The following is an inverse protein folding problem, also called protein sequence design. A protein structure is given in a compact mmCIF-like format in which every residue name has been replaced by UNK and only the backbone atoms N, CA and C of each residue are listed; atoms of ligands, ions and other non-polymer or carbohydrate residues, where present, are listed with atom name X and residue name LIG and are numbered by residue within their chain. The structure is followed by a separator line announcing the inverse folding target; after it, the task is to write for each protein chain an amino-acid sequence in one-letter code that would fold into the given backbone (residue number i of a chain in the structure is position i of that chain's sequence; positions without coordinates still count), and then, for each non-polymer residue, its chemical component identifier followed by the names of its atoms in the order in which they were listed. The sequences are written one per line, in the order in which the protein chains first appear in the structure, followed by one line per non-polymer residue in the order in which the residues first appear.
data_IF_869648613730
#
_entry.id   IF_869648613730
#
_cell.length_a   1.000
_cell.length_b   1.000
_cell.length_c   1.000
_cell.angle_alpha   90.00
_cell.angle_beta   90.00
_cell.angle_gamma   90.00
#
_symmetry.space_group_name_H-M   'P 1'
#
loop_
_entity.id
_entity.type
_entity.pdbx_description
1 polymer ?
#
# COMPACT_ATOMS: atom_id res chain seq x y z
N UNK A 1 20.95 19.52 17.87
CA UNK A 1 20.76 19.51 16.72
C UNK A 1 20.36 17.90 16.84
N UNK A 2 19.39 17.53 16.74
CA UNK A 2 18.79 15.59 17.11
C UNK A 2 19.77 14.81 16.03
N UNK A 3 20.32 13.64 17.00
CA UNK A 3 20.50 12.71 16.00
C UNK A 3 19.98 11.76 15.18
N UNK A 4 18.55 12.26 15.55
CA UNK A 4 17.81 11.51 15.04
C UNK A 4 17.47 11.89 12.93
N UNK A 5 17.36 13.61 13.56
CA UNK A 5 17.45 14.05 11.97
C UNK A 5 18.89 14.17 11.38
N UNK A 6 20.10 13.63 11.90
CA UNK A 6 21.59 13.12 11.32
C UNK A 6 21.20 11.91 10.63
N UNK A 7 20.46 11.23 11.23
CA UNK A 7 20.46 9.61 10.09
C UNK A 7 19.08 9.79 9.13
N UNK A 8 18.50 10.46 9.67
CA UNK A 8 17.63 10.62 8.01
C UNK A 8 18.04 11.45 7.16
N UNK A 9 18.87 12.39 7.12
CA UNK A 9 19.41 13.21 6.16
C UNK A 9 20.59 12.13 5.18
N UNK A 10 21.44 11.27 6.31
CA UNK A 10 22.42 10.34 5.91
C UNK A 10 21.26 9.14 5.10
N UNK A 11 20.19 8.82 5.32
CA UNK A 11 19.80 7.22 4.61
C UNK A 11 18.77 8.18 3.71
N UNK A 12 18.43 9.87 3.72
CA UNK A 12 17.99 10.30 2.12
C UNK A 12 19.14 10.12 1.47
N UNK A 13 20.25 10.47 1.79
CA UNK A 13 21.74 11.04 0.79
C UNK A 13 21.91 9.62 0.07
N UNK A 14 22.00 8.50 1.25
CA UNK A 14 21.98 6.86 0.90
C UNK A 14 20.72 6.35 -0.49
N UNK A 15 19.27 6.99 -0.37
CA UNK A 15 18.95 6.45 -1.23
C UNK A 15 18.87 7.51 -2.19
N UNK A 16 19.29 8.68 -2.28
CA UNK A 16 19.44 9.57 -3.59
C UNK A 16 20.73 8.80 -4.43
N UNK A 17 21.96 8.49 -3.42
CA UNK A 17 23.05 7.92 -4.54
C UNK A 17 22.68 6.42 -5.05
N UNK A 18 22.09 5.94 -4.43
CA UNK A 18 21.47 4.85 -4.99
C UNK A 18 20.61 4.90 -5.94
N UNK A 19 19.90 5.78 -6.36
CA UNK A 19 18.91 6.40 -7.30
C UNK A 19 19.70 6.50 -8.38
N UNK A 20 20.70 7.48 -8.21
CA UNK A 20 21.70 7.77 -9.19
C UNK A 20 22.08 6.55 -10.03
N UNK A 21 22.91 5.72 -8.89
CA UNK A 21 23.71 4.62 -9.99
C UNK A 21 22.39 4.09 -10.31
N UNK A 22 21.59 3.55 -9.74
CA UNK A 22 20.28 2.36 -10.51
C UNK A 22 20.19 3.52 -11.45
N UNK A 23 19.33 4.77 -11.75
CA UNK A 23 18.89 5.26 -13.01
C UNK A 23 20.28 5.36 -13.87
N UNK A 24 21.46 6.02 -13.46
CA UNK A 24 22.56 6.07 -14.49
C UNK A 24 22.70 4.72 -15.43
N UNK A 25 22.67 3.35 -14.43
CA UNK A 25 22.75 2.30 -15.49
C UNK A 25 21.99 1.54 -15.85
N UNK A 26 20.26 2.33 -16.04
CA UNK A 26 19.35 2.21 -16.74
C UNK A 26 19.57 2.87 -18.28
N UNK A 27 19.81 4.53 -17.74
CA UNK A 27 20.39 4.77 -19.28
C UNK A 27 21.51 4.85 -19.81
N UNK A 28 22.08 3.86 -19.21
CA UNK A 28 23.23 3.20 -19.89
C UNK A 28 22.70 1.91 -20.61
N UNK A 29 21.89 1.46 -20.67
CA UNK A 29 21.84 0.43 -21.14
C UNK A 29 22.10 -0.60 -20.38
N UNK A 30 23.16 -0.96 -19.70
CA UNK A 30 23.31 -2.03 -18.96
C UNK A 30 22.66 -2.80 -18.25
N UNK A 31 21.17 -2.20 -17.78
CA UNK A 31 20.11 -2.97 -17.08
C UNK A 31 19.28 -2.98 -18.21
N UNK A 32 18.86 -4.07 -19.03
CA UNK A 32 17.77 -4.39 -19.87
C UNK A 32 16.43 -4.36 -19.31
N UNK A 33 15.62 -4.44 -20.07
CA UNK A 33 14.13 -3.82 -20.02
C UNK A 33 13.82 -4.87 -18.93
N UNK A 34 14.01 -6.12 -18.70
CA UNK A 34 13.84 -7.67 -17.91
C UNK A 34 14.35 -7.05 -16.38
N UNK A 35 15.37 -6.73 -16.16
CA UNK A 35 15.74 -6.11 -15.01
C UNK A 35 15.00 -5.14 -14.39
N UNK A 36 14.78 -3.78 -15.39
CA UNK A 36 13.67 -2.75 -15.20
C UNK A 36 12.26 -3.06 -14.34
N UNK A 37 11.58 -3.80 -14.97
CA UNK A 37 10.75 -4.83 -14.53
C UNK A 37 10.51 -5.51 -13.16
N UNK A 38 11.38 -6.17 -12.83
CA UNK A 38 11.92 -6.85 -11.74
C UNK A 38 12.42 -5.31 -10.44
N UNK A 39 13.11 -4.60 -10.98
CA UNK A 39 13.14 -3.58 -9.81
C UNK A 39 11.94 -2.70 -9.60
N UNK A 40 11.18 -2.36 -10.73
CA UNK A 40 9.93 -1.88 -10.54
C UNK A 40 9.04 -2.45 -9.74
N UNK A 41 8.92 -3.93 -9.93
CA UNK A 41 8.32 -4.96 -9.42
C UNK A 41 8.33 -4.91 -7.68
N UNK A 42 10.16 -4.83 -7.56
CA UNK A 42 10.40 -5.07 -6.05
C UNK A 42 10.35 -3.72 -5.54
N UNK A 43 9.93 -2.55 -6.21
CA UNK A 43 9.64 -1.23 -5.51
C UNK A 43 8.38 -0.97 -5.00
N UNK A 44 7.19 -1.83 -6.10
CA UNK A 44 5.96 -1.90 -5.17
C UNK A 44 5.84 -2.84 -4.48
N UNK A 45 6.33 -3.92 -4.67
CA UNK A 45 6.80 -5.26 -3.33
C UNK A 45 7.02 -4.76 -2.30
N UNK A 46 8.01 -3.56 -2.08
CA UNK A 46 8.52 -3.38 -0.43
C UNK A 46 7.09 -2.48 -0.31
N UNK A 47 6.58 -1.42 -0.74
CA UNK A 47 5.35 -0.41 -0.63
C UNK A 47 4.14 -1.77 0.01
N UNK A 48 3.77 -2.73 -0.79
CA UNK A 48 3.33 -3.72 -0.09
C UNK A 48 3.73 -4.13 1.08
N UNK A 49 4.71 -5.02 1.27
CA UNK A 49 5.22 -5.07 2.41
C UNK A 49 5.19 -4.49 3.58
N UNK A 50 5.99 -2.88 3.19
CA UNK A 50 5.77 -1.96 4.37
C UNK A 50 4.62 -1.68 4.91
N UNK A 51 3.39 -1.31 3.84
CA UNK A 51 2.23 -1.42 4.54
C UNK A 51 1.38 -2.57 5.34
N UNK A 52 1.79 -3.89 4.96
CA UNK A 52 1.46 -4.73 5.54
C UNK A 52 1.77 -5.17 7.02
N UNK A 53 3.28 -4.80 6.94
CA UNK A 53 4.22 -4.33 8.53
C UNK A 53 3.55 -3.70 9.38
N UNK A 54 2.84 -2.59 8.94
CA UNK A 54 1.99 -1.53 9.64
C UNK A 54 1.15 -2.07 10.38
N UNK A 55 0.26 -2.97 9.90
CA UNK A 55 -0.62 -3.69 10.08
C UNK A 55 -0.51 -4.57 11.10
N UNK A 56 0.01 -5.55 10.54
CA UNK A 56 0.64 -6.85 11.05
C UNK A 56 1.66 -6.64 12.41
N UNK A 57 2.33 -6.37 12.09
CA UNK A 57 4.08 -5.97 12.80
C UNK A 57 3.79 -4.50 13.70
N UNK A 58 3.38 -3.83 13.91
CA UNK A 58 3.18 -2.53 14.49
C UNK A 58 1.71 -2.90 15.42
N UNK A 59 0.70 -2.67 14.91
CA UNK A 59 -0.68 -3.40 15.96
C UNK A 59 -0.91 -5.00 16.43
N UNK A 60 -0.09 -5.67 15.29
CA UNK A 60 -0.10 -6.79 16.05
C UNK A 60 -1.64 -7.63 15.59
N UNK A 61 -2.17 -7.09 14.19
CA UNK A 61 -3.37 -7.52 13.71
C UNK A 61 -2.97 -8.12 12.86
N UNK A 62 -3.53 -10.16 13.14
CA UNK A 62 -3.30 -10.77 11.32
C UNK A 62 -4.26 -10.13 10.70
N UNK A 63 -3.51 -9.76 9.28
CA UNK A 63 -4.51 -9.47 8.31
C UNK A 63 -3.80 -10.42 7.56
N UNK A 64 -4.71 -10.69 6.28
CA UNK A 64 -4.18 -11.80 4.83
C UNK A 64 -5.03 -10.96 3.78
N UNK A 65 -6.20 -9.83 3.80
CA UNK A 65 -6.69 -9.39 3.19
C UNK A 65 -6.04 -7.75 2.12
N UNK A 66 -4.44 -8.11 2.43
CA UNK A 66 -4.14 -7.14 1.85
C UNK A 66 -4.05 -6.98 -0.12
N UNK A 67 -4.13 -8.18 -0.74
CA UNK A 67 -4.39 -7.78 -1.65
C UNK A 67 -5.80 -7.36 -2.40
N UNK A 68 -6.92 -7.22 -1.90
CA UNK A 68 -7.98 -6.70 -1.89
C UNK A 68 -7.82 -4.99 -1.88
N UNK A 69 -6.83 -4.92 -0.85
CA UNK A 69 -6.65 -3.24 -1.19
C UNK A 69 -5.80 -2.96 -2.04
N UNK A 70 -5.28 -3.81 -2.27
CA UNK A 70 -4.16 -3.67 -3.74
C UNK A 70 -5.03 -3.48 -4.73
N UNK A 71 -5.78 -4.63 -4.68
CA UNK A 71 -6.87 -4.18 -5.81
C UNK A 71 -7.85 -3.57 -6.33
N UNK A 72 -8.54 -2.91 -4.94
CA UNK A 72 -9.36 -1.67 -5.41
C UNK A 72 -8.48 -0.64 -5.68
N UNK A 73 -7.06 0.06 -5.34
CA UNK A 73 -6.69 0.83 -5.66
C UNK A 73 -5.78 0.77 -7.64
N UNK A 74 -5.87 -0.44 -7.52
CA UNK A 74 -5.45 -0.71 -9.26
C UNK A 74 -6.71 -0.17 -9.72
N UNK A 75 -8.06 -1.00 -9.74
CA UNK A 75 -8.90 -0.68 -10.57
C UNK A 75 -9.45 0.80 -10.41
N UNK A 76 -9.19 1.22 -9.17
CA UNK A 76 -10.11 2.93 -9.41
C UNK A 76 -8.71 4.04 -9.69
N UNK A 77 -7.34 3.53 -10.29
CA UNK A 77 -6.48 4.81 -10.39
C UNK A 77 -6.72 3.87 -11.92
N UNK A 78 -6.86 2.92 -12.63
CA UNK A 78 -7.67 2.72 -13.97
C UNK A 78 -7.93 3.55 -14.14
N UNK A 79 -9.24 3.21 -13.32
CA UNK A 79 -10.68 3.90 -13.92
C UNK A 79 -10.43 5.44 -14.06
N UNK A 80 -9.71 6.00 -13.02
CA UNK A 80 -9.62 7.10 -13.52
C UNK A 80 -8.66 7.64 -14.74
N UNK A 81 -7.57 7.03 -15.04
CA UNK A 81 -7.05 6.97 -16.49
C UNK A 81 -7.53 6.63 -17.54
N UNK A 82 -8.28 5.74 -17.41
CA UNK A 82 -8.73 5.12 -18.83
C UNK A 82 -9.96 5.57 -19.33
N UNK A 83 -11.16 6.06 -18.16
CA UNK A 83 -12.54 6.37 -18.45
C UNK A 83 -12.82 7.76 -18.57
N UNK A 84 -11.78 8.37 -17.21
CA UNK A 84 -12.13 9.74 -16.97
C UNK A 84 -10.93 10.81 -17.59
N UNK A 85 -9.85 9.95 -17.89
CA UNK A 85 -8.88 11.08 -18.90
C UNK A 85 -7.89 11.88 -18.01
N UNK A 86 -7.90 11.44 -16.62
CA UNK A 86 -7.22 12.31 -15.48
C UNK A 86 -5.49 11.63 -15.39
N UNK A 87 -4.69 12.74 -14.70
CA UNK A 87 -3.50 12.50 -14.63
C UNK A 87 -3.07 11.12 -13.84
N UNK A 88 -2.00 10.70 -13.36
CA UNK A 88 -0.96 9.98 -12.64
C UNK A 88 -1.63 10.29 -11.29
N UNK A 89 -0.88 11.74 -10.96
CA UNK A 89 -1.44 12.30 -9.98
C UNK A 89 -2.51 11.81 -9.26
N UNK A 90 -3.90 12.42 -10.27
CA UNK A 90 -4.94 12.46 -9.63
C UNK A 90 -5.81 10.70 -9.39
N UNK A 91 -5.13 9.86 -10.18
CA UNK A 91 -5.17 8.49 -10.60
C UNK A 91 -4.45 7.71 -8.99
N UNK A 92 -3.13 8.16 -8.60
CA UNK A 92 -2.65 7.52 -7.47
C UNK A 92 -3.47 8.31 -6.32
N UNK A 93 -4.01 9.58 -6.23
CA UNK A 93 -4.54 10.06 -4.82
C UNK A 93 -5.72 9.53 -4.89
N UNK A 94 -6.76 9.44 -5.32
CA UNK A 94 -8.14 8.91 -5.77
C UNK A 94 -8.15 7.46 -5.40
N UNK A 95 -7.01 6.47 -5.83
CA UNK A 95 -6.55 4.79 -5.69
C UNK A 95 -6.35 4.81 -4.02
N UNK A 96 -5.50 5.61 -3.61
CA UNK A 96 -5.15 5.70 -2.35
C UNK A 96 -6.17 5.74 -1.48
N UNK A 97 -6.58 6.53 -1.51
CA UNK A 97 -8.02 7.56 -0.54
C UNK A 97 -8.75 6.48 -1.05
N UNK A 98 -9.35 5.89 -1.88
CA UNK A 98 -10.49 4.83 -1.91
C UNK A 98 -9.72 3.69 -1.16
N UNK A 99 -9.11 3.14 -1.53
CA UNK A 99 -8.12 1.75 -0.57
C UNK A 99 -8.08 2.29 0.98
N UNK A 100 -8.13 3.51 1.35
CA UNK A 100 -7.99 4.01 2.68
C UNK A 100 -9.76 3.85 3.22
N UNK A 101 -9.97 4.83 2.55
CA UNK A 101 -11.81 4.64 3.15
C UNK A 101 -12.25 3.47 2.58
N UNK A 102 -12.38 2.57 2.10
CA UNK A 102 -12.71 0.92 2.57
C UNK A 102 -11.65 0.31 3.54
N UNK A 103 -10.50 0.70 3.54
CA UNK A 103 -9.96 0.35 5.06
C UNK A 103 -10.46 0.78 5.96
N UNK A 104 -10.70 1.99 6.19
CA UNK A 104 -11.69 2.52 7.17
C UNK A 104 -12.92 2.02 7.21
N UNK A 105 -13.76 1.96 6.71
CA UNK A 105 -15.43 1.15 6.78
C UNK A 105 -14.94 -0.35 6.93
N UNK A 106 -14.40 -0.93 6.36
CA UNK A 106 -14.24 -2.49 7.07
C UNK A 106 -13.30 -2.61 8.11
N UNK A 107 -12.17 -1.99 8.45
CA UNK A 107 -11.50 -1.62 9.77
C UNK A 107 -12.73 -1.73 10.69
N UNK A 108 -13.24 -0.68 11.14
CA UNK A 108 -14.29 -0.86 12.22
C UNK A 108 -15.02 -1.81 12.52
N UNK A 109 -15.57 -2.72 11.69
CA UNK A 109 -16.76 -3.87 12.26
C UNK A 109 -15.93 -5.14 11.77
N UNK A 110 -14.28 -5.35 11.33
CA UNK A 110 -13.65 -6.48 11.70
C UNK A 110 -12.68 -6.48 12.56
N UNK A 111 -12.16 -5.28 13.47
CA UNK A 111 -11.53 -5.19 14.51
C UNK A 111 -12.14 -5.44 16.01
N UNK A 112 -13.51 -5.52 16.07
CA UNK A 112 -14.58 -6.43 17.05
C UNK A 112 -14.17 -7.95 16.58
N UNK A 113 -13.10 -8.09 16.10
CA UNK A 113 -12.60 -9.63 16.04
C UNK A 113 -10.77 -9.39 16.30
N UNK A 114 -11.06 -10.83 16.84
CA UNK A 114 -9.53 -10.97 17.54
C UNK A 114 -8.90 -12.04 17.01
N UNK A 115 -7.87 -12.18 16.89
CA UNK A 115 -6.82 -13.63 16.51
C UNK A 115 -7.06 -13.88 15.27
N UNK A 116 -7.38 -15.00 14.76
CA UNK A 116 -7.70 -15.69 13.90
C UNK A 116 -8.89 -15.80 13.28
N UNK A 117 -9.85 -15.02 13.63
CA UNK A 117 -10.90 -14.18 13.13
C UNK A 117 -11.14 -13.24 12.34
N UNK A 118 -9.78 -12.34 12.79
CA UNK A 118 -9.28 -11.43 11.96
C UNK A 118 -8.84 -11.74 10.64
N UNK A 119 -8.09 -12.57 10.33
CA UNK A 119 -7.89 -12.74 9.60
C UNK A 119 -8.39 -13.73 8.56
N UNK A 120 -9.47 -14.36 8.97
CA UNK A 120 -10.59 -15.26 8.33
C UNK A 120 -11.70 -13.92 7.51
N UNK A 121 -11.97 -13.16 8.36
CA UNK A 121 -12.55 -11.62 7.60
C UNK A 121 -12.09 -11.15 7.02
N UNK A 122 -10.94 -10.93 7.29
CA UNK A 122 -10.25 -9.95 5.99
C UNK A 122 -9.57 -11.01 4.39
N UNK A 123 -9.15 -12.12 4.51
CA UNK A 123 -9.49 -12.95 3.58
C UNK A 123 -10.61 -12.97 2.84
N UNK A 124 -11.69 -13.31 3.41
CA UNK A 124 -12.96 -12.95 2.87
C UNK A 124 -13.17 -11.78 2.10
N UNK A 125 -13.10 -10.18 3.07
CA UNK A 125 -13.13 -9.28 1.85
C UNK A 125 -12.20 -9.17 1.04
N UNK A 126 -10.74 -9.74 0.85
CA UNK A 126 -10.43 -9.71 -0.42
C UNK A 126 -11.08 -10.50 -1.50
N UNK A 127 -12.04 -11.62 -1.26
CA UNK A 127 -12.36 -12.57 -2.11
C UNK A 127 -13.75 -11.45 -2.79
N UNK A 128 -14.26 -10.84 -1.61
CA UNK A 128 -15.80 -10.76 -1.82
C UNK A 128 -15.00 -8.95 -2.45
N UNK A 129 -14.35 -8.53 -2.67
CA UNK A 129 -14.01 -7.30 -3.16
C UNK A 129 -13.61 -8.21 -5.16
N UNK A 130 -12.77 -9.41 -5.20
CA UNK A 130 -12.09 -9.45 -6.20
C UNK A 130 -13.61 -10.25 -7.02
N UNK A 131 -15.04 -11.03 -6.16
CA UNK A 131 -16.10 -11.15 -6.62
C UNK A 131 -16.55 -10.02 -7.29
N UNK A 132 -16.97 -9.20 -6.85
CA UNK A 132 -17.80 -7.59 -7.16
C UNK A 132 -17.10 -7.13 -8.29
N UNK A 133 -15.46 -7.07 -7.97
CA UNK A 133 -14.91 -6.78 -9.25
C UNK A 133 -15.29 -8.02 -10.44
N UNK A 134 -15.38 -9.13 -10.91
CA UNK A 134 -15.51 -9.67 -11.34
C UNK A 134 -16.73 -9.71 -12.01
N UNK A 135 -18.04 -9.33 -11.54
CA UNK A 135 -19.17 -8.55 -11.67
C UNK A 135 -20.04 -7.87 -12.42
N UNK A 136 -18.65 -6.51 -12.05
CA UNK A 136 -19.02 -5.20 -12.42
C UNK A 136 -18.72 -5.28 -14.13
N UNK A 137 -19.21 -5.05 -14.76
CA UNK A 137 -18.85 -5.00 -16.59
C UNK A 137 -18.76 -3.35 -16.70
N UNK A 138 -18.96 -1.89 -15.80
CA UNK A 138 -18.04 -1.02 -15.82
C UNK A 138 -16.51 -1.12 -15.84
N UNK A 139 -16.02 -2.21 -15.09
CA UNK A 139 -14.55 -2.47 -14.37
C UNK A 139 -13.71 -3.26 -15.39
N UNK A 140 -14.47 -3.79 -16.51
CA UNK A 140 -14.35 -5.15 -17.30
C UNK A 140 -14.53 -6.31 -16.89
N UNK A 141 -15.17 -6.32 -15.69
CA UNK A 141 -15.36 -7.80 -15.42
C UNK A 141 -14.29 -8.73 -15.30
N UNK A 142 -14.85 -9.89 -15.91
CA UNK A 142 -13.98 -11.36 -15.70
C UNK A 142 -12.85 -11.20 -17.00
N UNK A 143 -12.59 -10.42 -18.00
CA UNK A 143 -11.48 -10.09 -18.75
C UNK A 143 -10.51 -8.85 -18.38
N UNK A 144 -11.25 -8.18 -16.99
CA UNK A 144 -10.04 -6.86 -16.46
C UNK A 144 -10.08 -5.58 -17.58
N UNK A 145 -9.79 -4.82 -16.73
CA UNK A 145 -9.42 -3.29 -17.42
C UNK A 145 -8.20 -3.15 -18.23
N UNK A 146 -8.42 -3.06 -19.48
CA UNK A 146 -7.31 -2.63 -20.82
C UNK A 146 -6.97 -1.43 -21.32
N UNK A 147 -6.26 -1.12 -21.64
CA UNK A 147 -6.01 0.13 -22.12
C UNK A 147 -5.26 1.17 -21.46
N UNK A 148 -5.03 0.74 -20.37
CA UNK A 148 -4.00 1.45 -19.34
C UNK A 148 -2.86 2.18 -19.61
N UNK A 149 -3.10 3.67 -19.72
CA UNK A 149 -1.76 4.43 -20.23
C UNK A 149 -0.60 3.79 -19.57
N UNK A 150 0.64 3.55 -20.00
CA UNK A 150 2.22 3.87 -19.28
C UNK A 150 2.60 4.81 -18.59
N UNK A 151 2.03 4.68 -17.24
CA UNK A 151 2.15 6.38 -16.48
C UNK A 151 3.17 5.96 -15.17
N UNK A 152 3.30 4.89 -14.93
CA UNK A 152 4.45 4.46 -13.99
C UNK A 152 5.53 4.32 -14.35
N UNK A 153 6.60 5.03 -14.19
CA UNK A 153 8.19 4.62 -14.40
C UNK A 153 9.63 4.32 -13.11
N UNK A 154 9.91 3.71 -13.59
CA UNK A 154 11.38 3.08 -12.42
C UNK A 154 11.36 4.58 -11.38
N UNK A 155 11.85 5.60 -11.77
CA UNK A 155 11.92 6.95 -10.98
C UNK A 155 10.59 7.06 -9.53
N UNK A 156 9.24 6.60 -10.46
CA UNK A 156 8.18 7.31 -9.76
C UNK A 156 7.98 6.38 -8.86
N UNK A 157 8.26 4.72 -8.73
CA UNK A 157 7.96 4.17 -8.10
C UNK A 157 9.42 4.01 -6.88
N UNK A 158 10.02 4.64 -7.17
CA UNK A 158 11.48 4.91 -6.45
C UNK A 158 11.13 5.59 -5.41
N UNK A 159 10.42 6.98 -5.80
CA UNK A 159 10.58 8.32 -5.11
C UNK A 159 9.20 8.07 -4.40
N UNK A 160 8.22 7.47 -4.43
CA UNK A 160 7.17 7.29 -3.73
C UNK A 160 7.58 5.98 -2.91
N UNK A 161 7.88 4.85 -2.55
CA UNK A 161 8.44 4.20 -2.35
C UNK A 161 9.41 4.60 -1.08
N UNK A 162 10.20 5.57 -1.39
CA UNK A 162 11.11 6.13 -0.70
C UNK A 162 10.31 7.29 0.61
N UNK A 163 9.38 7.57 -0.01
CA UNK A 163 8.76 8.70 0.89
C UNK A 163 7.56 7.85 2.06
N UNK A 164 7.23 6.86 1.39
CA UNK A 164 6.31 5.66 2.35
C UNK A 164 6.78 5.43 3.13
N UNK A 165 8.47 4.61 3.05
CA UNK A 165 9.34 4.13 4.19
C UNK A 165 8.82 5.46 4.74
N UNK A 166 9.82 7.02 4.37
CA UNK A 166 9.96 7.80 5.30
C UNK A 166 8.86 7.89 6.58
N UNK A 167 7.74 7.82 5.74
CA UNK A 167 6.43 8.34 6.70
C UNK A 167 6.12 7.09 7.30
N UNK A 168 6.18 5.62 7.07
CA UNK A 168 5.97 4.71 8.27
C UNK A 168 6.90 4.38 9.36
N UNK A 169 8.47 5.19 8.77
CA UNK A 169 9.55 5.74 9.51
C UNK A 169 9.27 6.44 11.24
N UNK A 170 8.44 7.38 10.33
CA UNK A 170 8.48 8.64 11.20
C UNK A 170 6.98 8.04 11.88
N UNK A 171 5.95 7.42 11.91
CA UNK A 171 4.65 7.07 12.29
C UNK A 171 5.35 6.20 13.45
N UNK A 172 6.10 5.15 12.99
CA UNK A 172 6.62 4.02 14.28
C UNK A 172 7.34 4.72 15.43
N UNK A 173 8.23 6.19 15.15
CA UNK A 173 8.73 6.86 16.27
C UNK A 173 8.11 8.01 16.62
N UNK A 174 6.37 8.15 16.22
CA UNK A 174 5.76 8.83 16.49
C UNK A 174 4.84 8.21 18.00
N UNK A 175 3.88 9.79 18.49
CA UNK A 175 3.33 9.20 19.64
C UNK A 175 2.50 8.07 19.30
N UNK A 176 1.91 8.10 18.04
CA UNK A 176 0.87 7.39 17.62
C UNK A 176 0.96 5.78 17.20
N UNK A 177 2.44 5.85 17.19
CA UNK A 177 3.10 4.46 16.54
C UNK A 177 3.64 3.74 17.97
N UNK A 178 4.00 4.71 19.15
CA UNK A 178 4.42 3.87 20.15
C UNK A 178 3.05 3.29 20.64
N UNK A 179 2.02 4.21 20.56
CA UNK A 179 0.62 3.43 20.85
C UNK A 179 0.06 2.11 20.00
N UNK A 180 0.42 1.97 18.99
CA UNK A 180 0.34 0.64 17.98
C UNK A 180 1.27 -0.17 18.88
N UNK A 181 2.25 0.13 19.32
CA UNK A 181 3.36 -1.07 19.71
C UNK A 181 3.03 -1.64 21.12
N UNK A 182 2.57 -0.82 22.11
CA UNK A 182 1.76 -1.29 23.26
C UNK A 182 0.83 -2.02 23.09
N UNK A 183 -0.33 -1.81 22.14
CA UNK A 183 -1.40 -2.79 21.81
C UNK A 183 -1.15 -4.04 21.24
N UNK A 184 0.04 -4.06 20.57
CA UNK A 184 0.80 -5.26 20.32
C UNK A 184 1.51 -6.40 21.03
N UNK A 185 2.04 -5.38 22.32
CA UNK A 185 2.56 -6.26 23.20
C UNK A 185 1.38 -7.04 24.22
N UNK A 186 0.34 -5.88 24.52
CA UNK A 186 -1.24 -7.13 25.29
C UNK A 186 -2.10 -5.51 25.31
N UNK A 187 -3.09 -6.10 24.25
CA UNK A 187 -4.28 -4.95 23.93
C UNK A 187 -5.03 -4.80 25.23
N UNK A 188 -4.84 -5.73 26.34
CA UNK A 188 -5.95 -5.49 27.74
C UNK A 188 -5.00 -4.65 28.30
N UNK A 189 -3.86 -4.80 28.49
CA UNK A 189 -2.86 -3.55 29.37
C UNK A 189 -2.50 -2.16 28.59
N UNK A 190 -2.64 -2.11 27.27
CA UNK A 190 -2.70 -0.90 26.84
C UNK A 190 -3.92 -0.30 26.78
N UNK A 191 -5.11 -0.99 27.11
CA UNK A 191 -6.77 -0.28 27.52
C UNK A 191 -6.83 0.40 28.44
N UNK A 192 -6.48 -0.77 29.53
CA UNK A 192 -6.61 -0.30 31.28
C UNK A 192 -5.43 1.14 31.14
N UNK A 193 -4.93 1.24 30.54
CA UNK A 193 -3.77 2.35 30.68
C UNK A 193 -4.15 3.24 29.90
N UNK A 194 -5.35 3.38 29.31
CA UNK A 194 -6.24 4.82 28.97
C UNK A 194 -5.94 5.00 27.22
N UNK A 195 -5.24 3.70 26.42
CA UNK A 195 -4.99 3.82 25.32
C UNK A 195 -6.25 3.51 24.53
N UNK A 196 -7.08 4.01 23.52
CA UNK A 196 -8.13 3.43 22.51
C UNK A 196 -7.54 2.61 21.49
N UNK A 197 -7.72 1.66 22.01
CA UNK A 197 -7.11 0.61 21.04
C UNK A 197 -7.77 0.59 20.01
N UNK A 198 -9.25 0.59 19.64
CA UNK A 198 -10.05 0.29 18.74
C UNK A 198 -9.60 1.56 17.62
N UNK A 199 -9.10 3.10 18.05
CA UNK A 199 -8.82 4.38 17.44
C UNK A 199 -7.40 4.04 16.45
N UNK A 200 -6.40 3.00 17.65
CA UNK A 200 -5.00 3.27 16.98
C UNK A 200 -5.07 1.42 15.83
N UNK A 201 -5.81 0.79 16.05
CA UNK A 201 -5.98 0.13 15.21
C UNK A 201 -6.93 -0.05 13.88
N UNK A 202 -7.53 1.10 13.76
CA UNK A 202 -8.41 1.44 13.06
C UNK A 202 -7.63 2.67 11.60
N UNK A 203 -6.83 3.52 12.43
CA UNK A 203 -6.09 4.22 11.97
C UNK A 203 -4.72 3.03 11.10
N UNK A 204 -4.69 2.28 12.04
CA UNK A 204 -3.47 1.22 11.50
C UNK A 204 -3.37 0.95 10.43
N UNK A 205 -4.61 -0.03 10.35
CA UNK A 205 -5.30 -0.54 9.33
C UNK A 205 -5.69 0.28 8.05
N UNK A 206 -6.54 1.55 7.92
CA UNK A 206 -6.77 2.59 7.45
C UNK A 206 -5.53 3.21 6.42
N UNK A 207 -4.73 3.60 7.47
CA UNK A 207 -3.08 4.07 6.10
C UNK A 207 -2.39 2.27 5.97
N UNK A 208 -2.10 1.15 6.18
CA UNK A 208 -1.91 -0.16 5.83
C UNK A 208 -2.38 -0.23 4.24
N UNK A 209 -4.15 0.15 4.35
CA UNK A 209 -4.88 -0.20 2.86
C UNK A 209 -4.56 1.30 2.59
N UNK A 210 -4.71 2.49 2.32
CA UNK A 210 -4.40 3.28 1.54
C UNK A 210 -2.65 3.06 0.84
N UNK A 211 -1.68 2.78 1.97
CA UNK A 211 -0.26 2.80 0.50
C UNK A 211 -0.61 1.25 -0.36
N UNK A 212 -1.04 0.43 0.67
CA UNK A 212 -1.48 -0.66 -0.25
C UNK A 212 -2.27 -0.36 -1.68
N UNK A 213 -3.38 0.58 -1.65
CA UNK A 213 -3.96 1.16 -2.31
C UNK A 213 -2.87 1.90 -3.85
N UNK A 214 -2.14 2.91 -3.50
CA UNK A 214 -1.16 3.28 -4.08
C UNK A 214 -0.18 1.86 -4.84
N UNK A 215 0.28 1.36 -3.96
CA UNK A 215 0.98 0.33 -4.56
C UNK A 215 -0.03 -0.94 -5.94
N UNK A 216 -1.14 -0.18 -5.64
CA UNK A 216 -2.34 -1.16 -6.91
C UNK A 216 -2.28 0.23 -8.15
N UNK A 217 -2.25 1.03 -7.50
CA UNK A 217 -2.44 2.24 -9.10
C UNK A 217 -0.66 2.16 -9.98
N UNK A 218 0.28 1.74 -9.16
CA UNK A 218 1.52 1.59 -9.91
C UNK A 218 1.51 0.37 -10.71
N UNK A 219 1.02 -0.55 -10.22
CA UNK A 219 0.67 -2.17 -10.49
C UNK A 219 0.09 -2.15 -11.55
N UNK A 220 -0.82 -1.40 -11.95
CA UNK A 220 -1.91 -1.32 -12.83
C UNK A 220 -1.10 -0.68 -14.24
N UNK A 221 -0.82 0.42 -13.78
CA UNK A 221 -0.39 1.44 -14.59
C UNK A 221 1.15 0.85 -15.14
N UNK A 222 1.66 -0.04 -15.01
CA UNK A 222 2.78 -0.81 -15.11
C UNK A 222 2.84 -1.81 -15.73
N UNK A 223 1.82 -2.88 -15.62
CA UNK A 223 1.34 -3.88 -16.36
C UNK A 223 0.23 -3.32 -17.83
N UNK A 224 -0.21 -2.14 -17.45
CA UNK A 224 -1.27 -1.85 -18.64
C UNK A 224 -2.72 -2.58 -18.94
N UNK A 225 -2.83 -3.26 -17.66
CA UNK A 225 -3.70 -4.17 -17.39
C UNK A 225 -4.18 -4.61 -16.02
N UNK A 226 -5.45 -4.38 -15.37
CA UNK A 226 -5.97 -4.43 -14.34
C UNK A 226 -6.85 -6.03 -14.43
N UNK A 227 -5.82 -6.75 -14.09
CA UNK A 227 -7.07 -8.13 -13.82
C UNK A 227 -7.21 -9.05 -12.86
N UNK A 228 -8.51 -9.44 -12.58
CA UNK A 228 -8.65 -10.19 -11.11
C UNK A 228 -7.99 -10.73 -10.48
N UNK A 229 -7.12 -11.65 -11.76
CA UNK A 229 -6.72 -12.54 -11.07
C UNK A 229 -5.28 -12.62 -10.45
N UNK A 230 -5.01 -11.02 -10.47
CA UNK A 230 -3.36 -10.80 -10.46
C UNK A 230 -3.03 -10.07 -8.86
N UNK A 231 -4.64 -10.54 -8.32
CA UNK A 231 -4.87 -9.61 -6.91
C UNK A 231 -5.25 -11.05 -5.68
N UNK A 232 -4.73 -12.43 -6.02
CA UNK A 232 -5.34 -13.56 -4.96
C UNK A 232 -3.63 -14.03 -4.77
#
# INVERSE_FOLDING_TARGET
MNSLRKADLKALIAAAVLFAIIYGLLQADVIGAFWELNLVLIGINIILATSLNMINGYTGQFSIGHAGFLAVGAYVGAIMTVKLGFNMVAALLAGTAAAGLLGFLVGLPTLRLNGDYLAIATLGLGEIIRICILNIDYVGGAAGLMGIPRLTSFPLVFWIMVAILFFIKNFKNSAHGRACLAIRENEIAADTMGIDTTKYKVMAFTLGAAFAGTAGVLFSHYFFIAHPASFT
#
